data_IF_837520072629
#
_entry.id   IF_837520072629
#
_cell.length_a   1.000
_cell.length_b   1.000
_cell.length_c   1.000
_cell.angle_alpha   90.00
_cell.angle_beta   90.00
_cell.angle_gamma   90.00
#
_symmetry.space_group_name_H-M   'P 1'
#
loop_
_entity.id
_entity.type
_entity.pdbx_description
1 polymer ?
#
# COMPACT_ATOMS: atom_id res chain seq x y z
N UNK A 1 12.96 24.37 -2.40
CA UNK A 1 12.21 24.96 -2.28
C UNK A 1 10.44 25.20 -2.42
N UNK A 2 9.82 24.53 -1.79
CA UNK A 2 8.36 24.31 -1.59
C UNK A 2 7.53 25.79 -1.57
N UNK A 3 6.49 26.12 -2.49
CA UNK A 3 5.21 27.10 -2.18
C UNK A 3 4.88 26.76 -0.50
N UNK A 4 4.75 28.26 0.27
CA UNK A 4 3.46 28.00 1.06
C UNK A 4 2.27 27.35 1.09
N UNK A 5 1.88 27.50 -0.31
CA UNK A 5 0.72 26.71 -0.24
C UNK A 5 0.77 25.15 -0.95
N UNK A 6 1.73 25.08 -1.08
CA UNK A 6 1.79 23.39 -1.27
C UNK A 6 1.42 22.52 -0.67
N UNK A 7 0.57 21.84 -1.19
CA UNK A 7 -0.02 20.11 -0.56
C UNK A 7 0.63 19.30 -0.69
N UNK A 8 2.08 18.95 -0.06
CA UNK A 8 2.84 17.75 0.16
C UNK A 8 2.65 16.67 0.60
N UNK A 9 3.56 16.02 0.87
CA UNK A 9 3.03 14.43 1.49
C UNK A 9 3.12 13.23 0.92
N UNK A 10 1.99 12.62 1.58
CA UNK A 10 1.20 11.36 0.82
C UNK A 10 2.18 10.23 0.70
N UNK A 11 3.02 10.33 2.06
CA UNK A 11 3.97 9.36 2.19
C UNK A 11 2.98 8.01 3.32
N UNK A 12 2.71 7.03 2.12
CA UNK A 12 2.04 5.90 2.39
C UNK A 12 2.02 4.50 0.99
N UNK A 13 1.63 3.96 2.03
CA UNK A 13 1.19 2.53 0.69
C UNK A 13 -0.18 2.38 0.83
N UNK A 14 -1.30 2.33 0.29
CA UNK A 14 -2.17 1.55 0.35
C UNK A 14 -2.33 0.93 -0.93
N UNK A 15 -3.56 -0.67 -0.61
CA UNK A 15 -3.40 -1.48 -1.93
C UNK A 15 -4.98 -1.41 -1.52
N UNK A 16 -5.61 -1.38 -2.58
CA UNK A 16 -7.13 -1.13 -2.48
C UNK A 16 -7.81 -1.46 -3.97
N UNK A 17 -8.81 -2.80 -3.54
CA UNK A 17 -9.89 -3.57 -4.57
C UNK A 17 -10.96 -3.48 -3.87
N UNK A 18 -11.87 -4.09 -5.14
CA UNK A 18 -13.35 -3.74 -5.04
C UNK A 18 -13.75 -5.38 -4.45
N UNK A 19 -14.61 -6.00 -3.54
CA UNK A 19 -15.14 -6.98 -3.33
C UNK A 19 -16.69 -6.86 -3.74
N UNK A 20 -16.87 -7.47 -4.88
CA UNK A 20 -18.29 -7.86 -5.84
C UNK A 20 -18.81 -8.95 -5.54
N UNK A 21 -18.44 -9.60 -5.01
CA UNK A 21 -19.71 -11.04 -4.74
C UNK A 21 -20.71 -11.03 -4.10
N UNK A 22 -21.30 -10.12 -3.10
CA UNK A 22 -22.63 -9.66 -2.90
C UNK A 22 -23.38 -9.08 -4.47
N UNK A 23 -22.52 -8.35 -5.52
CA UNK A 23 -23.52 -8.59 -6.58
C UNK A 23 -23.59 -9.33 -7.66
N UNK A 24 -22.35 -10.57 -7.39
CA UNK A 24 -22.41 -11.15 -8.10
C UNK A 24 -23.55 -12.31 -7.92
N UNK A 25 -23.97 -12.61 -6.14
CA UNK A 25 -25.24 -13.29 -5.70
C UNK A 25 -26.18 -12.52 -6.49
N UNK A 26 -26.44 -11.34 -6.65
CA UNK A 26 -27.67 -10.96 -6.68
C UNK A 26 -27.63 -11.13 -7.76
N UNK A 27 -27.34 -11.30 -8.97
CA UNK A 27 -27.45 -11.51 -10.50
C UNK A 27 -27.64 -13.16 -10.57
N UNK A 28 -26.79 -14.22 -10.02
CA UNK A 28 -26.66 -15.52 -9.88
C UNK A 28 -25.92 -16.00 -10.60
N UNK A 29 -24.69 -14.87 -10.35
CA UNK A 29 -23.34 -15.43 -11.09
C UNK A 29 -22.15 -15.96 -10.11
N UNK A 30 -21.91 -16.91 -10.41
CA UNK A 30 -20.75 -17.93 -9.60
C UNK A 30 -19.60 -18.10 -9.95
N UNK A 31 -18.64 -17.50 -9.77
CA UNK A 31 -17.43 -17.95 -9.78
C UNK A 31 -16.88 -19.35 -9.83
N UNK A 32 -16.50 -19.61 -10.76
CA UNK A 32 -15.61 -21.60 -10.74
C UNK A 32 -14.03 -21.13 -10.42
N UNK A 33 -13.64 -20.95 -9.54
CA UNK A 33 -12.37 -21.28 -9.61
C UNK A 33 -11.00 -22.47 -9.72
N UNK A 34 -10.50 -22.73 -10.21
CA UNK A 34 -9.27 -23.65 -10.32
C UNK A 34 -7.84 -23.10 -10.21
N UNK A 35 -7.15 -23.71 -9.19
CA UNK A 35 -6.19 -23.00 -8.86
C UNK A 35 -4.55 -24.09 -9.00
N UNK A 36 -3.52 -23.66 -9.14
CA UNK A 36 -2.33 -24.28 -8.85
C UNK A 36 -1.33 -23.81 -7.86
N UNK A 37 -2.14 -23.43 -6.95
CA UNK A 37 -1.75 -23.24 -5.85
C UNK A 37 -2.46 -22.12 -4.46
N UNK A 38 -2.35 -22.39 -3.45
CA UNK A 38 -3.09 -22.25 -2.23
C UNK A 38 -3.35 -20.36 -2.49
N UNK A 39 -2.86 -19.76 -2.47
CA UNK A 39 -3.20 -18.26 -2.69
C UNK A 39 -3.02 -17.54 -3.74
N UNK A 40 -2.64 -18.08 -5.18
CA UNK A 40 -3.21 -17.53 -6.53
C UNK A 40 -4.45 -16.99 -6.38
N UNK A 41 -5.40 -16.78 -5.81
CA UNK A 41 -6.64 -15.88 -5.96
C UNK A 41 -6.72 -15.23 -4.70
N UNK A 42 -5.48 -14.80 -4.15
CA UNK A 42 -5.66 -13.64 -2.93
C UNK A 42 -5.85 -12.67 -3.65
N UNK A 43 -6.70 -11.33 -2.92
CA UNK A 43 -6.74 -10.39 -3.39
C UNK A 43 -8.32 -10.42 -4.30
N UNK A 44 -8.66 -11.47 -4.42
CA UNK A 44 -9.97 -11.81 -5.73
C UNK A 44 -11.05 -11.39 -5.37
N UNK A 45 -11.52 -10.49 -5.89
CA UNK A 45 -12.63 -9.54 -5.82
C UNK A 45 -14.00 -10.22 -5.87
N UNK A 46 -14.04 -11.77 -5.97
CA UNK A 46 -15.22 -12.73 -6.14
C UNK A 46 -15.20 -13.30 -4.88
N UNK A 47 -14.49 -13.04 -3.99
CA UNK A 47 -14.27 -14.23 -3.05
C UNK A 47 -15.52 -13.63 -1.92
N UNK A 48 -16.16 -14.47 -1.05
CA UNK A 48 -16.42 -14.04 0.23
C UNK A 48 -16.03 -13.71 1.14
N UNK A 49 -16.41 -12.78 2.55
CA UNK A 49 -15.33 -12.64 3.24
C UNK A 49 -14.74 -13.99 3.89
N UNK A 50 -15.69 -14.71 4.35
CA UNK A 50 -15.44 -15.79 5.12
C UNK A 50 -14.27 -16.62 4.38
N UNK A 51 -13.97 -16.22 3.05
CA UNK A 51 -13.04 -17.37 1.97
C UNK A 51 -11.71 -16.96 2.57
N UNK A 52 -11.81 -15.73 2.89
CA UNK A 52 -10.17 -14.83 3.00
C UNK A 52 -9.51 -15.25 4.60
N UNK A 53 -8.50 -15.99 4.46
CA UNK A 53 -8.04 -16.67 5.35
C UNK A 53 -7.23 -15.18 6.36
N UNK A 54 -6.87 -15.70 7.42
CA UNK A 54 -6.27 -14.87 8.21
C UNK A 54 -4.71 -14.74 7.38
N UNK A 55 -4.16 -15.64 7.41
CA UNK A 55 -2.97 -16.27 6.15
C UNK A 55 -3.09 -15.06 5.16
N UNK A 56 -3.72 -15.22 4.16
CA UNK A 56 -3.92 -14.46 2.90
C UNK A 56 -3.78 -12.37 3.28
N UNK A 57 -4.57 -12.38 4.50
CA UNK A 57 -4.89 -11.15 5.22
C UNK A 57 -3.55 -10.88 5.23
N UNK A 58 -2.64 -11.41 6.16
CA UNK A 58 -1.64 -11.53 6.86
C UNK A 58 -0.16 -10.79 5.12
N UNK A 59 -0.32 -11.89 4.84
CA UNK A 59 0.27 -12.07 3.52
C UNK A 59 0.15 -10.44 2.73
N UNK A 60 -0.93 -9.78 2.60
CA UNK A 60 -1.55 -8.90 1.75
C UNK A 60 -0.50 -7.33 2.65
N UNK A 61 -0.99 -7.79 3.78
CA UNK A 61 -0.34 -6.70 4.98
C UNK A 61 0.60 -6.69 5.24
N UNK A 62 1.38 -7.73 5.08
CA UNK A 62 3.31 -7.96 4.87
C UNK A 62 3.91 -6.96 3.46
N UNK A 63 2.63 -7.36 2.11
CA UNK A 63 3.25 -6.30 0.88
C UNK A 63 3.28 -5.13 1.08
N UNK A 64 1.95 -4.74 2.00
CA UNK A 64 1.95 -2.95 1.85
C UNK A 64 3.09 -2.74 3.23
N UNK A 65 3.06 -3.46 4.59
CA UNK A 65 4.06 -2.90 5.40
C UNK A 65 5.61 -2.98 4.59
N UNK A 66 5.64 -3.94 3.74
CA UNK A 66 7.37 -3.83 3.35
C UNK A 66 7.81 -2.75 2.37
N UNK A 67 6.90 -2.84 1.74
CA UNK A 67 6.96 -1.30 0.45
C UNK A 67 7.01 -0.08 1.32
N UNK A 68 5.90 -0.34 2.23
CA UNK A 68 5.68 1.19 3.35
C UNK A 68 7.73 1.06 3.80
N UNK A 69 7.86 0.13 4.65
CA UNK A 69 8.90 0.58 4.93
C UNK A 69 10.05 1.19 4.05
N UNK A 70 10.70 0.58 2.95
CA UNK A 70 11.42 0.53 2.01
C UNK A 70 11.19 2.18 1.35
N UNK A 71 9.87 2.66 1.32
CA UNK A 71 9.54 4.19 1.29
C UNK A 71 9.93 4.93 1.93
N UNK A 72 9.93 4.40 3.27
CA UNK A 72 10.69 5.67 4.36
C UNK A 72 11.87 5.63 4.10
N UNK A 73 12.52 4.43 3.95
CA UNK A 73 14.38 3.97 3.39
C UNK A 73 14.51 5.56 2.80
N UNK A 74 14.16 5.23 1.62
CA UNK A 74 14.36 6.05 0.35
C UNK A 74 14.06 7.45 0.81
N UNK A 75 13.16 8.12 1.00
CA UNK A 75 12.80 8.79 2.13
C UNK A 75 14.15 9.57 2.76
N UNK A 76 14.11 8.74 4.13
CA UNK A 76 15.14 9.45 4.93
C UNK A 76 16.83 9.31 4.18
N UNK A 77 17.05 8.48 3.12
CA UNK A 77 18.36 8.71 2.37
C UNK A 77 18.48 10.11 1.60
N UNK A 78 17.41 10.31 1.05
CA UNK A 78 17.16 11.53 0.32
C UNK A 78 17.35 12.80 1.04
N UNK A 79 16.77 12.60 2.64
CA UNK A 79 16.58 13.48 3.55
C UNK A 79 18.14 13.92 4.07
N UNK A 80 18.54 13.03 4.49
CA UNK A 80 20.04 13.18 4.84
C UNK A 80 20.76 13.47 3.82
N UNK A 81 20.72 13.20 2.38
CA UNK A 81 21.58 14.02 1.37
C UNK A 81 21.50 15.29 1.22
N UNK A 82 20.58 15.89 1.50
CA UNK A 82 20.10 17.21 1.33
C UNK A 82 20.64 18.10 2.86
N UNK A 83 20.74 17.50 3.88
CA UNK A 83 21.50 17.54 5.13
C UNK A 83 22.75 18.20 5.05
N UNK A 84 23.49 17.28 3.96
CA UNK A 84 24.97 17.16 4.10
C UNK A 84 25.46 17.95 3.13
N UNK A 85 24.08 18.09 2.56
CA UNK A 85 24.53 19.17 1.15
C UNK A 85 24.29 20.82 1.40
N UNK A 86 23.31 21.20 2.53
CA UNK A 86 23.10 22.63 2.77
C UNK A 86 24.11 22.83 4.37
N UNK A 87 25.20 22.68 4.18
CA UNK A 87 26.51 23.05 4.98
C UNK A 87 26.91 24.66 4.71
N UNK A 88 25.89 25.34 4.55
CA UNK A 88 26.05 26.96 4.43
C UNK A 88 24.50 27.80 4.63
N UNK A 89 23.00 27.66 3.71
CA UNK A 89 22.39 28.21 3.83
C UNK A 89 20.94 27.71 4.19
N UNK A 90 20.83 25.97 4.07
CA UNK A 90 20.04 25.55 4.01
C UNK A 90 19.26 24.87 5.45
N UNK A 91 18.32 25.66 5.88
CA UNK A 91 17.37 25.45 7.01
C UNK A 91 16.57 24.22 7.72
N UNK A 92 17.01 23.50 8.18
CA UNK A 92 16.43 22.17 7.85
C UNK A 92 14.73 22.29 8.41
N UNK A 93 14.31 20.91 7.05
CA UNK A 93 12.71 20.92 7.25
C UNK A 93 13.03 20.27 8.67
N UNK A 94 11.85 20.98 9.70
CA UNK A 94 11.35 20.37 10.78
C UNK A 94 10.87 19.01 10.85
N UNK A 95 10.79 18.14 11.59
CA UNK A 95 10.18 16.85 11.61
C UNK A 95 8.50 17.29 11.72
N UNK A 96 8.00 16.31 11.24
CA UNK A 96 6.17 16.47 11.42
C UNK A 96 6.09 16.07 12.88
#
# INVERSE_FOLDING_TARGET
MAHPLTITGSIGVIMHGYNYRTLMDKVGVQPNVFKSGRFKDMLSGEKRPQEVSDEEKAMVQGMVDSTFQRFKEVILKGRNWSQDQDGDEGRALSPA
#
